data_IF_065421268722
#
_entry.id   IF_065421268722
#
_cell.length_a   1.000
_cell.length_b   1.000
_cell.length_c   1.000
_cell.angle_alpha   90.00
_cell.angle_beta   90.00
_cell.angle_gamma   90.00
#
_symmetry.space_group_name_H-M   'P 1'
#
loop_
_entity.id
_entity.type
_entity.pdbx_description
1 polymer ?
#
# COMPACT_ATOMS: atom_id res chain seq x y z
N UNK A 1 19.26 6.59 8.45
CA UNK A 1 19.98 5.06 8.65
C UNK A 1 19.85 4.74 9.76
N UNK A 2 19.02 3.23 9.25
CA UNK A 2 18.08 2.55 10.12
C UNK A 2 19.09 1.52 11.20
N UNK A 3 19.12 1.48 12.75
CA UNK A 3 19.62 0.76 13.44
C UNK A 3 19.76 -0.71 12.81
N UNK A 4 21.29 -1.65 12.66
CA UNK A 4 21.31 -3.07 12.55
C UNK A 4 20.98 -3.26 10.88
N UNK A 5 20.86 -1.95 9.90
CA UNK A 5 20.70 -1.98 8.41
C UNK A 5 21.73 -1.40 7.90
N UNK A 6 23.01 -0.86 8.94
CA UNK A 6 23.83 0.11 8.05
C UNK A 6 24.42 -0.42 6.67
N UNK A 7 24.49 -1.77 6.64
CA UNK A 7 25.41 -1.71 5.43
C UNK A 7 24.39 -2.46 3.89
N UNK A 8 22.65 -1.89 4.45
CA UNK A 8 21.61 -1.82 4.01
C UNK A 8 20.65 -3.44 4.20
N UNK A 9 19.78 -3.74 4.12
CA UNK A 9 18.81 -4.55 4.36
C UNK A 9 18.99 -5.58 3.39
N UNK A 10 19.27 -6.85 3.53
CA UNK A 10 19.82 -7.97 2.48
C UNK A 10 18.44 -8.75 2.31
N UNK A 11 17.47 -8.73 3.27
CA UNK A 11 15.88 -9.55 3.58
C UNK A 11 15.20 -8.85 2.49
N UNK A 12 14.49 -9.08 1.44
CA UNK A 12 12.76 -8.14 1.37
C UNK A 12 12.16 -7.91 2.23
N UNK A 13 11.60 -7.14 1.88
CA UNK A 13 10.49 -6.71 2.94
C UNK A 13 9.21 -8.14 3.03
N UNK A 14 8.99 -8.44 3.90
CA UNK A 14 7.64 -9.20 4.09
C UNK A 14 6.49 -8.69 3.76
N UNK A 15 5.64 -9.88 2.78
CA UNK A 15 4.67 -9.31 2.20
C UNK A 15 3.24 -9.68 3.24
N UNK A 16 2.86 -8.51 4.41
CA UNK A 16 1.94 -9.06 5.64
C UNK A 16 1.05 -9.04 5.29
N UNK A 17 0.05 -8.65 3.97
CA UNK A 17 -0.70 -8.28 3.20
C UNK A 17 -1.01 -9.68 2.47
N UNK A 18 -0.10 -10.46 1.53
CA UNK A 18 -0.48 -11.34 0.93
C UNK A 18 -0.46 -12.41 2.25
N UNK A 19 0.16 -12.29 2.61
CA UNK A 19 0.29 -13.08 4.04
C UNK A 19 -1.10 -13.75 4.87
N UNK A 20 -2.02 -12.23 5.28
CA UNK A 20 -3.63 -12.53 5.78
C UNK A 20 -4.06 -12.95 4.56
N UNK A 21 -3.87 -12.18 3.30
CA UNK A 21 -5.04 -12.75 2.26
C UNK A 21 -4.73 -14.37 1.99
N UNK A 22 -3.84 -14.97 2.41
CA UNK A 22 -4.21 -16.51 2.24
C UNK A 22 -5.00 -17.26 2.99
N UNK A 23 -5.31 -16.40 4.58
CA UNK A 23 -6.26 -16.72 5.56
C UNK A 23 -7.85 -17.19 4.50
N UNK A 24 -7.62 -15.85 3.84
CA UNK A 24 -9.24 -15.71 2.51
C UNK A 24 -10.62 -15.35 3.05
N UNK A 25 -10.84 -15.49 4.66
CA UNK A 25 -11.52 -14.67 5.60
C UNK A 25 -11.11 -13.34 5.86
N UNK A 26 -10.33 -12.73 5.52
CA UNK A 26 -9.73 -11.69 6.41
C UNK A 26 -9.58 -10.39 5.07
N UNK A 27 -10.19 -9.47 5.89
CA UNK A 27 -10.29 -7.95 4.61
C UNK A 27 -8.75 -7.48 4.39
N UNK A 28 -8.15 -7.21 3.64
CA UNK A 28 -6.96 -6.98 3.77
C UNK A 28 -7.07 -5.43 2.23
N UNK A 29 -6.31 -4.54 2.98
CA UNK A 29 -6.15 -3.47 2.50
C UNK A 29 -4.70 -2.93 2.27
N UNK A 30 -3.71 -2.19 0.97
CA UNK A 30 -2.60 -1.65 1.38
C UNK A 30 -2.94 -0.09 0.52
N UNK A 31 -2.95 0.76 1.39
CA UNK A 31 -3.07 2.30 1.44
C UNK A 31 -1.87 3.28 1.61
N UNK A 32 -2.47 4.60 0.91
CA UNK A 32 -1.70 5.37 1.03
C UNK A 32 -2.27 6.99 0.50
N UNK A 33 -2.61 7.64 2.06
CA UNK A 33 -3.56 8.63 1.82
C UNK A 33 -2.79 10.03 0.83
N UNK A 34 -1.67 10.13 0.63
CA UNK A 34 -1.26 10.86 -0.58
C UNK A 34 -1.19 10.50 -1.72
N UNK A 35 -1.28 9.51 -1.91
CA UNK A 35 -1.28 8.83 -2.94
C UNK A 35 -2.46 8.90 -3.64
N UNK A 36 -3.85 8.48 -3.23
CA UNK A 36 -4.89 8.43 -3.38
C UNK A 36 -5.65 8.67 -2.21
N UNK A 37 -6.57 9.46 -1.83
CA UNK A 37 -7.64 9.73 -0.90
C UNK A 37 -8.66 9.12 -1.03
N UNK A 38 -9.42 9.07 -2.61
CA UNK A 38 -10.78 8.64 -2.54
C UNK A 38 -10.62 7.01 -2.74
N UNK A 39 -9.34 6.30 -2.83
CA UNK A 39 -9.04 4.54 -2.29
C UNK A 39 -9.09 4.42 -0.94
N UNK A 40 -8.23 4.98 -0.44
CA UNK A 40 -8.04 5.32 1.47
C UNK A 40 -9.34 5.68 1.92
N UNK A 41 -9.93 6.21 1.72
CA UNK A 41 -11.71 6.38 2.34
C UNK A 41 -12.19 5.18 2.20
N UNK A 42 -12.50 4.96 1.10
CA UNK A 42 -13.36 3.39 0.51
C UNK A 42 -12.82 2.24 1.29
N UNK A 43 -11.40 2.10 1.24
CA UNK A 43 -10.38 1.26 1.73
C UNK A 43 -11.04 1.03 3.64
N UNK A 44 -10.97 2.05 4.34
CA UNK A 44 -11.34 1.79 5.57
C UNK A 44 -13.23 1.55 5.99
N UNK A 45 -13.99 2.54 4.97
CA UNK A 45 -15.20 2.59 4.87
C UNK A 45 -15.81 0.90 4.75
N UNK A 46 -14.80 0.17 3.64
CA UNK A 46 -14.98 -1.26 3.05
C UNK A 46 -14.74 -2.30 4.69
N UNK A 47 -13.57 -1.75 5.08
CA UNK A 47 -12.95 -2.57 6.46
C UNK A 47 -13.75 -2.66 7.57
N UNK A 48 -14.16 -1.69 7.63
CA UNK A 48 -15.64 -1.31 9.05
C UNK A 48 -16.80 -1.87 8.41
N UNK A 49 -17.37 -2.04 7.45
CA UNK A 49 -18.27 -3.02 7.14
C UNK A 49 -18.05 -4.21 7.25
N UNK A 50 -16.88 -4.55 7.11
CA UNK A 50 -17.04 -5.97 6.91
C UNK A 50 -16.92 -7.10 8.33
N UNK A 51 -18.23 -7.53 8.25
CA UNK A 51 -18.40 -8.56 9.24
C UNK A 51 -17.27 -9.65 9.80
N UNK A 52 -16.00 -9.20 10.01
CA UNK A 52 -15.30 -10.38 10.13
C UNK A 52 -13.89 -9.78 10.47
N UNK A 53 -12.45 -10.49 10.11
CA UNK A 53 -11.21 -9.56 10.51
C UNK A 53 -11.02 -8.40 9.55
N UNK A 54 -10.56 -7.46 9.73
CA UNK A 54 -9.89 -6.35 8.86
C UNK A 54 -8.59 -6.16 8.70
N UNK A 55 -7.70 -6.12 7.89
CA UNK A 55 -6.21 -5.50 8.35
C UNK A 55 -6.23 -4.34 6.69
N UNK A 56 -5.48 -3.01 7.92
CA UNK A 56 -5.31 -1.82 6.85
C UNK A 56 -3.57 -1.75 7.14
N UNK A 57 -2.90 -1.97 5.99
CA UNK A 57 -1.63 -1.44 5.98
C UNK A 57 -1.14 -0.05 5.28
N UNK A 58 -0.73 1.06 6.21
CA UNK A 58 -0.92 2.46 5.15
C UNK A 58 0.39 2.67 5.41
N UNK A 59 0.87 3.36 4.21
CA UNK A 59 1.83 4.39 4.34
C UNK A 59 2.04 5.19 5.10
N UNK A 60 3.15 5.20 6.10
CA UNK A 60 2.99 6.50 6.44
C UNK A 60 4.55 7.12 6.50
N UNK A 61 4.72 8.47 5.93
CA UNK A 61 6.23 9.02 5.74
C UNK A 61 6.60 9.30 7.30
N UNK A 62 8.39 9.62 7.21
CA UNK A 62 8.63 9.62 8.81
C UNK A 62 9.90 10.22 8.35
N UNK A 63 10.58 10.69 9.32
CA UNK A 63 11.50 11.36 8.93
C UNK A 63 12.93 11.24 8.72
N UNK A 64 13.01 9.41 9.19
CA UNK A 64 14.18 8.45 9.14
C UNK A 64 14.24 8.15 7.82
N UNK A 65 13.53 8.57 6.93
CA UNK A 65 13.44 8.25 5.56
C UNK A 65 14.52 9.18 4.97
N UNK A 66 14.93 10.41 5.64
CA UNK A 66 16.07 11.12 5.18
C UNK A 66 15.37 11.90 4.18
N UNK A 67 13.92 12.36 3.84
CA UNK A 67 13.67 13.44 2.77
C UNK A 67 12.48 14.57 3.63
N UNK A 68 12.46 15.60 2.87
CA UNK A 68 11.67 16.54 3.56
C UNK A 68 9.84 16.32 3.98
N UNK A 69 9.48 16.27 5.01
CA UNK A 69 8.15 15.72 5.48
C UNK A 69 6.93 16.88 4.67
N UNK A 70 7.13 18.15 4.45
CA UNK A 70 6.68 18.96 3.80
C UNK A 70 6.54 18.34 2.09
N UNK A 71 7.38 17.31 1.55
CA UNK A 71 6.95 17.32 0.28
C UNK A 71 6.14 14.94 0.43
N UNK A 72 6.00 15.24 1.97
CA UNK A 72 5.32 13.59 1.51
C UNK A 72 4.28 13.13 0.97
N UNK A 73 3.11 13.79 0.30
CA UNK A 73 2.49 13.55 -0.55
C UNK A 73 3.20 13.47 -2.02
N UNK A 74 3.79 14.38 -2.49
CA UNK A 74 4.31 13.81 -3.66
C UNK A 74 5.45 12.80 -3.45
N UNK A 75 6.15 12.15 -2.62
CA UNK A 75 6.93 11.22 -2.52
C UNK A 75 5.84 9.67 -2.27
N UNK A 76 4.98 9.85 -1.64
CA UNK A 76 3.71 8.78 -1.06
C UNK A 76 2.80 8.60 -3.27
N UNK A 77 2.92 9.82 -4.08
CA UNK A 77 2.77 9.45 -5.40
C UNK A 77 3.50 8.47 -6.25
N UNK A 78 4.53 8.90 -5.85
CA UNK A 78 5.97 8.49 -6.48
C UNK A 78 6.06 7.06 -6.38
N UNK A 79 6.06 6.54 -4.65
CA UNK A 79 6.34 5.67 -4.49
C UNK A 79 5.17 4.13 -5.11
N UNK A 80 3.62 5.09 -5.40
CA UNK A 80 2.98 4.29 -5.59
C UNK A 80 3.21 4.09 -7.22
N UNK A 81 3.38 5.22 -7.77
CA UNK A 81 3.88 5.28 -9.25
C UNK A 81 4.89 4.14 -10.02
N UNK A 82 5.97 4.24 -8.95
CA UNK A 82 6.91 3.02 -9.40
C UNK A 82 6.56 1.87 -8.55
N UNK A 83 5.47 1.52 -8.38
CA UNK A 83 5.01 0.21 -7.83
C UNK A 83 5.54 -0.48 -6.35
N UNK A 84 6.60 0.58 -5.86
CA UNK A 84 7.40 0.15 -4.94
C UNK A 84 5.86 -0.14 -3.39
N UNK A 85 5.32 0.65 -3.31
CA UNK A 85 3.73 0.90 -2.54
C UNK A 85 2.53 0.41 -3.37
N UNK A 86 2.28 -0.98 -4.10
CA UNK A 86 1.06 -0.81 -4.49
C UNK A 86 0.09 -0.33 -3.60
N UNK A 87 -1.46 -0.17 -4.57
CA UNK A 87 -2.74 0.23 -3.65
C UNK A 87 -3.80 -1.12 -4.17
N UNK A 88 -4.17 -1.64 -2.89
CA UNK A 88 -5.35 -2.66 -3.39
C UNK A 88 -6.14 -2.82 -1.96
N UNK A 89 -7.08 -3.49 -2.37
CA UNK A 89 -8.12 -4.18 -1.22
C UNK A 89 -7.98 -5.45 -1.91
N UNK A 90 -8.50 -6.49 -1.00
CA UNK A 90 -9.01 -7.88 -1.11
C UNK A 90 -10.26 -7.72 -0.33
N UNK A 91 -11.35 -7.96 -0.90
CA UNK A 91 -12.39 -8.31 -0.22
C UNK A 91 -12.89 -9.67 -0.20
N UNK A 92 -13.01 -10.71 1.09
CA UNK A 92 -13.57 -11.41 0.45
C UNK A 92 -14.97 -11.80 -0.05
N UNK A 93 -15.58 -10.71 0.17
CA UNK A 93 -16.98 -11.17 -0.26
C UNK A 93 -17.55 -10.80 -1.64
N UNK A 94 -16.54 -10.43 -2.28
CA UNK A 94 -16.46 -10.14 -4.14
C UNK A 94 -16.43 -11.64 -4.37
N UNK A 95 -16.25 -12.84 -3.56
CA UNK A 95 -15.63 -14.41 -4.06
C UNK A 95 -16.98 -14.46 -3.97
N UNK A 96 -17.94 -14.22 -2.46
CA UNK A 96 -19.54 -14.92 -2.42
C UNK A 96 -20.48 -14.19 -3.84
N UNK A 97 -19.95 -12.97 -4.57
CA UNK A 97 -20.70 -12.41 -5.33
C UNK A 97 -19.76 -13.29 -7.19
N UNK A 98 -19.31 -14.21 -7.08
CA UNK A 98 -18.56 -14.65 -8.51
C UNK A 98 -17.33 -13.45 -8.75
N UNK A 99 -17.07 -12.70 -7.92
CA UNK A 99 -16.25 -11.90 -8.91
C UNK A 99 -14.28 -12.20 -8.45
N UNK A 100 -13.92 -11.91 -8.61
CA UNK A 100 -12.24 -11.56 -8.09
C UNK A 100 -12.08 -10.95 -6.71
N UNK A 101 -11.84 -11.48 -5.45
CA UNK A 101 -11.42 -11.01 -4.33
C UNK A 101 -10.54 -9.38 -4.11
N UNK A 102 -9.50 -10.04 -5.06
CA UNK A 102 -8.32 -9.06 -5.12
C UNK A 102 -8.25 -8.17 -6.28
N UNK A 103 -8.92 -6.12 -6.06
CA UNK A 103 -8.82 -5.55 -6.74
C UNK A 103 -7.82 -4.55 -6.44
N UNK A 104 -6.74 -4.64 -7.69
CA UNK A 104 -5.66 -3.54 -7.27
C UNK A 104 -6.10 -2.37 -7.78
N UNK A 105 -5.89 -1.27 -7.54
CA UNK A 105 -6.38 0.16 -7.20
C UNK A 105 -5.01 1.36 -7.87
N UNK A 106 -3.78 0.93 -7.64
CA UNK A 106 -2.84 1.23 -8.31
C UNK A 106 -2.59 0.99 -9.86
N UNK A 107 -2.19 1.99 -10.66
CA UNK A 107 -1.82 1.61 -11.83
C UNK A 107 -0.54 1.17 -12.21
N UNK A 108 -0.37 0.52 -13.20
CA UNK A 108 0.95 -0.52 -13.55
C UNK A 108 1.89 0.64 -13.42
N UNK A 109 3.40 0.16 -12.60
CA UNK A 109 4.51 1.20 -12.66
C UNK A 109 4.66 2.15 -13.94
N UNK A 110 5.34 3.12 -13.80
CA UNK A 110 5.48 3.83 -15.09
C UNK A 110 7.04 4.27 -14.24
N UNK A 111 8.18 4.80 -15.24
CA UNK A 111 9.18 5.32 -15.02
C UNK A 111 9.01 7.35 -14.96
N UNK A 112 8.30 7.51 -14.44
CA UNK A 112 7.69 8.81 -13.66
C UNK A 112 9.19 8.86 -13.30
N UNK A 113 9.73 8.21 -12.26
CA UNK A 113 10.95 8.32 -11.86
C UNK A 113 12.46 8.70 -12.42
N UNK A 114 11.88 10.01 -12.78
CA UNK A 114 13.50 9.99 -13.81
C UNK A 114 13.55 10.63 -15.38
N UNK A 115 12.66 12.26 -15.29
CA UNK A 115 12.93 12.91 -16.14
C UNK A 115 13.09 14.57 -15.85
N UNK A 116 12.98 15.02 -14.54
CA UNK A 116 12.95 16.48 -14.50
C UNK A 116 13.99 16.66 -13.50
N UNK A 117 15.21 15.76 -13.39
CA UNK A 117 16.72 15.77 -12.74
C UNK A 117 18.06 15.69 -13.57
N UNK A 118 18.23 16.22 -14.79
CA UNK A 118 18.99 16.17 -15.67
C UNK A 118 19.17 17.43 -16.47
#
# INVERSE_FOLDING_TARGET
MTKFGEHGKRKARKDLGVSMMMYGHVYVAQISLGAQLNQTVKAIQEAEAYPGPSLIIAYSPCEEHGYDLALSHDQMRQLTATGFWPLYRFDPRRADEGKIPLALDSRPPSDAAGRDAA
#
